data_IF_720387193906
#
_entry.id   IF_720387193906
#
_cell.length_a   1.000
_cell.length_b   1.000
_cell.length_c   1.000
_cell.angle_alpha   90.00
_cell.angle_beta   90.00
_cell.angle_gamma   90.00
#
_symmetry.space_group_name_H-M   'P 1'
#
loop_
_entity.id
_entity.type
_entity.pdbx_description
1 polymer ?
#
# COMPACT_ATOMS: atom_id res chain seq x y z
N UNK A 1 11.59 -3.26 21.16
CA UNK A 1 12.50 -2.06 21.27
C UNK A 1 12.05 -0.75 19.96
N UNK A 2 12.55 0.28 20.74
CA UNK A 2 11.74 1.59 19.84
C UNK A 2 12.80 1.82 18.44
N UNK A 3 12.11 2.00 17.64
CA UNK A 3 13.15 2.92 16.29
C UNK A 3 13.59 3.48 16.70
N UNK A 4 15.41 3.31 16.31
CA UNK A 4 16.05 4.38 15.92
C UNK A 4 15.45 5.61 14.61
N UNK A 5 16.09 6.55 14.31
CA UNK A 5 16.16 7.72 13.76
C UNK A 5 16.06 7.28 12.49
N UNK A 6 17.40 6.45 12.11
CA UNK A 6 17.43 5.83 10.85
C UNK A 6 16.49 5.21 10.42
N UNK A 7 15.89 4.16 11.03
CA UNK A 7 14.93 3.03 11.29
C UNK A 7 13.94 3.88 10.76
N UNK A 8 13.16 4.61 11.00
CA UNK A 8 12.17 5.60 11.23
C UNK A 8 12.32 6.32 9.49
N UNK A 9 13.18 7.01 9.07
CA UNK A 9 13.40 7.66 7.75
C UNK A 9 13.39 6.70 7.09
N UNK A 10 14.15 5.76 6.96
CA UNK A 10 14.19 4.31 6.16
C UNK A 10 12.58 3.99 5.90
N UNK A 11 12.02 3.79 6.54
CA UNK A 11 10.23 3.41 6.93
C UNK A 11 9.59 4.37 6.51
N UNK A 12 9.88 5.78 6.78
CA UNK A 12 8.72 6.66 6.10
C UNK A 12 9.25 6.55 4.62
N UNK A 13 10.45 7.13 3.98
CA UNK A 13 11.05 6.99 2.46
C UNK A 13 10.01 5.45 1.85
N UNK A 14 10.03 3.96 2.61
CA UNK A 14 8.95 2.86 2.21
C UNK A 14 7.41 3.15 1.92
N UNK A 15 7.12 4.22 3.18
CA UNK A 15 5.93 4.51 2.72
C UNK A 15 5.28 5.42 2.17
N UNK A 16 6.13 6.53 1.76
CA UNK A 16 6.04 7.53 0.50
C UNK A 16 6.43 6.26 -0.85
N UNK A 17 6.94 5.43 -1.17
CA UNK A 17 6.96 4.49 -2.00
C UNK A 17 5.66 3.86 -2.46
N UNK A 18 5.17 3.25 -1.67
CA UNK A 18 4.37 2.15 -1.24
C UNK A 18 3.19 3.61 -1.19
N UNK A 19 2.46 4.77 -1.08
CA UNK A 19 1.65 5.14 -1.26
C UNK A 19 1.58 5.62 -2.90
N UNK A 20 2.70 6.38 -3.38
CA UNK A 20 2.78 6.56 -4.71
C UNK A 20 2.53 5.37 -5.66
N UNK A 21 2.75 4.07 -5.43
CA UNK A 21 2.66 3.11 -6.38
C UNK A 21 1.22 2.99 -6.62
N UNK A 22 0.10 2.72 -4.89
CA UNK A 22 -1.01 2.58 -5.14
C UNK A 22 -1.62 3.91 -5.60
N UNK A 23 -1.36 4.91 -5.82
CA UNK A 23 -2.08 6.03 -6.78
C UNK A 23 -1.81 5.67 -7.81
N UNK A 24 -0.50 5.05 -8.59
CA UNK A 24 -0.39 5.25 -9.57
C UNK A 24 -1.16 4.20 -10.56
N UNK A 25 -1.23 2.86 -9.44
CA UNK A 25 -2.06 1.89 -10.02
C UNK A 25 -3.30 1.51 -9.63
N UNK A 26 -4.07 2.23 -8.72
CA UNK A 26 -5.80 2.81 -8.95
C UNK A 26 -5.85 3.79 -10.03
N UNK A 27 -4.94 5.01 -9.95
CA UNK A 27 -5.34 5.81 -11.08
C UNK A 27 -5.19 5.04 -12.27
N UNK A 28 -4.16 4.41 -12.74
CA UNK A 28 -4.27 3.53 -13.97
C UNK A 28 -5.69 2.77 -14.65
N UNK A 29 -6.12 2.58 -13.57
CA UNK A 29 -7.28 0.75 -13.13
C UNK A 29 -8.36 1.73 -13.64
N UNK A 30 -8.50 2.93 -12.85
CA UNK A 30 -9.70 4.08 -12.90
C UNK A 30 -9.92 4.52 -14.49
N UNK A 31 -8.99 4.32 -15.11
CA UNK A 31 -9.26 5.01 -16.31
C UNK A 31 -9.19 3.48 -17.64
N UNK A 32 -9.58 2.43 -17.15
CA UNK A 32 -9.74 1.41 -17.96
C UNK A 32 -10.45 0.68 -17.46
N UNK A 33 -11.06 0.20 -16.18
CA UNK A 33 -12.16 -0.15 -15.70
C UNK A 33 -13.37 -0.19 -16.13
N UNK A 34 -14.25 -1.33 -16.52
CA UNK A 34 -16.02 -0.71 -16.87
C UNK A 34 -17.22 0.31 -16.14
N UNK A 35 -16.88 -0.57 -15.28
CA UNK A 35 -17.80 -0.35 -14.24
C UNK A 35 -17.18 0.96 -13.76
N UNK A 36 -18.66 1.84 -13.89
CA UNK A 36 -18.60 3.08 -13.15
C UNK A 36 -18.27 3.44 -11.46
N UNK A 37 -19.18 2.18 -10.82
CA UNK A 37 -19.09 2.81 -9.60
C UNK A 37 -17.26 2.21 -9.12
N UNK A 38 -17.02 1.34 -9.58
CA UNK A 38 -15.64 0.80 -9.36
C UNK A 38 -14.85 1.86 -9.70
N UNK A 39 -14.96 2.39 -10.75
CA UNK A 39 -13.76 3.86 -11.43
C UNK A 39 -13.78 5.11 -10.36
N UNK A 40 -15.18 4.97 -9.63
CA UNK A 40 -15.52 6.52 -8.87
C UNK A 40 -14.70 5.99 -7.21
N UNK A 41 -14.88 4.56 -7.08
CA UNK A 41 -14.26 4.41 -6.12
C UNK A 41 -12.46 4.54 -6.18
N UNK A 42 -12.18 3.77 -7.35
CA UNK A 42 -10.42 3.91 -7.26
C UNK A 42 -9.83 5.41 -7.93
N UNK A 43 -10.30 5.87 -8.53
CA UNK A 43 -10.37 7.22 -8.81
C UNK A 43 -9.98 8.21 -7.71
N UNK A 44 -11.19 7.98 -6.65
CA UNK A 44 -10.98 8.72 -5.26
C UNK A 44 -10.09 7.84 -4.29
N UNK A 45 -9.84 7.09 -4.03
CA UNK A 45 -8.90 6.27 -3.71
C UNK A 45 -7.17 6.56 -4.05
N UNK A 46 -7.38 6.83 -4.94
CA UNK A 46 -6.31 6.94 -5.98
C UNK A 46 -5.94 8.28 -5.20
N UNK A 47 -6.81 9.57 -5.45
CA UNK A 47 -6.57 10.76 -4.74
C UNK A 47 -5.94 10.94 -3.18
N UNK A 48 -6.73 10.00 -2.35
CA UNK A 48 -6.33 9.99 -0.93
C UNK A 48 -4.68 9.33 -1.00
N UNK A 49 -4.00 8.33 -1.72
CA UNK A 49 -2.80 7.71 -1.69
C UNK A 49 -2.08 9.17 -2.02
N UNK A 50 -2.16 9.78 -3.23
CA UNK A 50 -1.37 10.62 -3.57
C UNK A 50 -0.92 11.61 -1.92
N UNK A 51 -2.42 12.33 -1.66
CA UNK A 51 -2.29 12.86 -0.15
C UNK A 51 -1.58 12.04 0.52
N UNK A 52 -2.00 11.04 1.17
CA UNK A 52 -0.85 10.28 1.82
C UNK A 52 0.67 10.38 1.87
N UNK A 53 1.19 9.86 0.42
CA UNK A 53 2.48 10.52 -0.03
C UNK A 53 2.80 11.32 0.64
N UNK A 54 2.09 12.60 0.31
CA UNK A 54 2.34 14.05 0.28
C UNK A 54 2.84 14.07 1.99
N UNK A 55 1.88 13.24 2.80
CA UNK A 55 2.18 13.64 4.63
C UNK A 55 3.45 12.63 4.69
N UNK A 56 3.95 11.71 3.98
CA UNK A 56 4.76 10.78 4.50
C UNK A 56 6.14 11.80 4.05
N UNK A 57 5.88 12.53 2.42
CA UNK A 57 7.29 13.18 1.86
C UNK A 57 7.53 14.63 3.23
N UNK A 58 6.32 14.98 3.70
CA UNK A 58 6.47 16.07 4.77
C UNK A 58 7.70 15.40 6.13
N UNK A 59 7.39 14.23 5.84
CA UNK A 59 8.30 13.69 7.56
C UNK A 59 10.01 13.66 6.95
N UNK A 60 10.20 13.12 5.82
CA UNK A 60 11.69 13.28 5.38
C UNK A 60 12.85 14.35 5.51
N UNK A 61 13.56 14.13 5.98
CA UNK A 61 14.65 15.20 5.98
C UNK A 61 14.97 15.86 4.48
N UNK A 62 14.73 17.35 4.64
CA UNK A 62 14.98 18.04 3.41
C UNK A 62 16.31 18.15 2.58
N UNK A 63 16.43 16.78 1.60
CA UNK A 63 17.62 17.23 0.76
C UNK A 63 17.99 17.76 0.09
N UNK A 64 18.92 18.82 0.05
CA UNK A 64 19.78 19.78 -0.84
C UNK A 64 20.06 19.09 -2.29
N UNK A 65 19.46 19.31 -3.18
CA UNK A 65 19.97 18.97 -4.77
C UNK A 65 19.67 17.79 -5.02
N UNK A 66 18.57 17.20 -4.52
CA UNK A 66 18.39 15.29 -4.84
C UNK A 66 16.80 15.64 -5.27
N UNK A 67 16.67 15.02 -6.32
CA UNK A 67 15.14 14.54 -7.18
C UNK A 67 14.88 14.21 -5.88
N UNK A 68 13.18 14.50 -5.43
CA UNK A 68 12.66 13.68 -4.14
C UNK A 68 11.82 11.87 -4.73
N UNK A 69 11.77 12.12 -5.82
CA UNK A 69 11.39 10.75 -6.60
C UNK A 69 12.45 9.35 -6.45
N UNK A 70 13.42 10.02 -6.58
CA UNK A 70 14.54 8.62 -6.34
C UNK A 70 14.91 8.03 -5.20
N UNK A 71 14.54 9.08 -3.52
CA UNK A 71 15.12 8.74 -2.64
C UNK A 71 14.45 7.68 -2.02
N UNK A 72 13.45 7.31 -2.11
CA UNK A 72 12.36 6.09 -1.39
C UNK A 72 11.57 5.45 -2.76
N UNK A 73 12.14 4.29 -2.93
CA UNK A 73 12.88 3.33 -1.98
C UNK A 73 14.29 2.36 -3.10
N UNK A 74 15.15 1.94 -3.06
CA UNK A 74 16.46 1.82 -3.23
C UNK A 74 16.30 0.44 -3.62
N UNK A 75 16.48 0.14 -4.38
CA UNK A 75 17.11 -1.51 -4.53
C UNK A 75 16.03 -2.83 -3.96
N UNK A 76 15.12 -3.08 -4.56
CA UNK A 76 14.34 -4.13 -4.18
C UNK A 76 13.17 -4.69 -5.49
N UNK A 77 14.09 -5.45 -6.13
CA UNK A 77 13.86 -5.62 -7.53
C UNK A 77 12.25 -6.95 -7.34
N UNK A 78 12.25 -7.24 -6.42
CA UNK A 78 11.26 -8.35 -5.91
C UNK A 78 9.99 -7.45 -5.55
N UNK A 79 10.15 -6.25 -5.24
CA UNK A 79 8.87 -5.39 -4.45
C UNK A 79 8.16 -4.42 -5.93
N UNK A 80 9.57 -4.43 -7.02
CA UNK A 80 9.00 -3.97 -8.30
C UNK A 80 8.47 -4.94 -9.29
N UNK A 81 9.11 -6.37 -9.28
CA UNK A 81 8.43 -7.92 -9.58
C UNK A 81 6.83 -7.73 -8.88
N UNK A 82 6.55 -7.74 -7.53
CA UNK A 82 5.53 -7.13 -7.11
C UNK A 82 4.37 -6.46 -7.61
N UNK A 83 4.79 -5.25 -7.69
CA UNK A 83 3.86 -4.17 -8.25
C UNK A 83 3.81 -4.63 -9.56
N UNK A 84 4.29 -4.73 -10.79
CA UNK A 84 4.53 -5.54 -12.26
C UNK A 84 3.06 -6.78 -12.51
N UNK A 85 3.54 -7.63 -11.20
CA UNK A 85 2.18 -8.59 -11.19
C UNK A 85 0.89 -8.05 -10.56
N UNK A 86 0.77 -7.15 -9.71
CA UNK A 86 -0.13 -6.16 -9.29
C UNK A 86 -0.91 -6.02 -10.58
N UNK A 87 -0.14 -4.86 -11.24
CA UNK A 87 -0.59 -3.86 -12.98
C UNK A 87 -1.03 -5.02 -13.56
N UNK A 88 -0.50 -6.20 -13.72
CA UNK A 88 -0.98 -7.41 -15.21
C UNK A 88 -2.35 -7.59 -15.26
N UNK A 89 -3.29 -7.30 -14.31
CA UNK A 89 -4.78 -7.88 -14.60
C UNK A 89 -5.67 -6.95 -15.06
N UNK A 90 -6.17 -7.94 -16.24
CA UNK A 90 -7.05 -6.78 -16.91
C UNK A 90 -8.53 -7.04 -16.59
N UNK A 91 -9.03 -7.93 -15.53
CA UNK A 91 -10.36 -8.00 -14.89
C UNK A 91 -10.20 -7.22 -13.61
N UNK A 92 -11.93 -6.67 -13.34
CA UNK A 92 -11.46 -6.32 -12.37
C UNK A 92 -12.05 -7.09 -10.85
N UNK A 93 -11.84 -8.63 -10.88
CA UNK A 93 -12.07 -8.81 -9.58
C UNK A 93 -10.32 -8.88 -9.21
N UNK A 94 -9.53 -9.60 -10.10
CA UNK A 94 -7.99 -9.92 -9.46
C UNK A 94 -7.56 -8.35 -9.38
N UNK A 95 -7.97 -7.25 -9.68
CA UNK A 95 -7.26 -5.79 -9.62
C UNK A 95 -8.08 -5.57 -8.25
N UNK A 96 -9.09 -5.97 -7.96
CA UNK A 96 -9.92 -5.59 -6.64
C UNK A 96 -9.15 -6.61 -5.20
N UNK A 97 -8.83 -7.81 -5.78
CA UNK A 97 -8.38 -8.47 -4.97
C UNK A 97 -6.72 -8.13 -4.71
N UNK A 98 -5.58 -7.78 -5.76
CA UNK A 98 -4.75 -7.27 -5.32
C UNK A 98 -4.99 -6.22 -4.73
N UNK A 99 -5.72 -5.11 -4.86
CA UNK A 99 -5.83 -3.62 -4.07
C UNK A 99 -6.09 -3.65 -2.52
N UNK A 100 -7.44 -4.35 -2.47
CA UNK A 100 -7.72 -4.88 -1.23
C UNK A 100 -7.69 -5.72 -0.01
N UNK A 101 -7.19 -7.39 -0.82
CA UNK A 101 -7.15 -8.16 -0.01
C UNK A 101 -5.78 -8.48 0.02
N UNK A 102 -4.35 -7.99 -0.90
CA UNK A 102 -2.82 -7.95 -0.71
C UNK A 102 -2.48 -6.73 0.11
N UNK A 103 -2.70 -5.79 -0.97
CA UNK A 103 -1.99 -4.08 -0.93
C UNK A 103 -2.11 -3.50 0.70
N UNK A 104 -3.38 -3.27 0.65
CA UNK A 104 -4.41 -2.48 1.62
C UNK A 104 -4.27 -2.99 2.94
N UNK A 105 -4.46 -4.14 2.95
CA UNK A 105 -4.47 -5.10 4.38
C UNK A 105 -2.59 -5.21 4.71
N UNK A 106 -1.31 -5.36 3.83
CA UNK A 106 -0.65 -5.12 4.12
C UNK A 106 0.30 -3.75 4.66
N UNK A 107 -0.23 -2.75 4.25
CA UNK A 107 -0.18 -0.99 4.21
C UNK A 107 -0.66 -1.19 5.76
N UNK A 108 -1.91 -1.41 6.22
CA UNK A 108 -2.49 -1.30 7.40
C UNK A 108 -1.73 -1.76 8.25
N UNK A 109 -1.48 -3.22 8.07
CA UNK A 109 -0.46 -4.18 8.92
C UNK A 109 0.81 -3.51 9.41
N UNK A 110 2.08 -2.66 8.38
CA UNK A 110 3.03 -2.38 8.47
C UNK A 110 2.93 -0.72 8.66
N UNK A 111 2.00 0.18 8.77
CA UNK A 111 1.51 1.25 9.55
C UNK A 111 1.34 1.34 10.97
N UNK A 112 0.41 0.21 10.70
CA UNK A 112 0.08 -0.36 12.62
C UNK A 112 1.39 -0.79 13.23
N UNK A 113 2.57 -1.34 12.76
CA UNK A 113 3.24 -1.80 13.27
C UNK A 113 4.18 -0.71 13.36
N UNK A 114 4.33 0.54 12.96
CA UNK A 114 4.85 1.62 13.06
C UNK A 114 4.52 2.02 14.34
N UNK A 115 3.46 2.10 14.22
CA UNK A 115 2.81 2.46 15.40
C UNK A 115 2.63 2.24 16.99
N UNK A 116 3.02 1.13 16.96
CA UNK A 116 3.25 0.04 18.13
C UNK A 116 4.56 -0.10 18.50
N UNK A 117 5.59 0.32 17.27
CA UNK A 117 6.93 0.47 18.03
C UNK A 117 7.49 2.08 18.04
N UNK A 118 6.10 3.30 17.97
CA UNK A 118 6.38 4.48 18.20
C UNK A 118 6.13 4.86 19.99
N UNK A 119 7.65 4.90 20.31
CA UNK A 119 7.54 5.56 22.01
C UNK A 119 8.00 6.54 22.54
N UNK A 120 7.66 7.76 21.67
CA UNK A 120 8.20 8.99 22.38
C UNK A 120 8.09 10.27 22.03
N UNK A 121 8.86 11.36 22.24
CA UNK A 121 7.96 12.75 21.61
C UNK A 121 9.02 12.95 20.56
N UNK A 122 10.17 12.07 20.06
CA UNK A 122 10.97 12.30 18.52
C UNK A 122 10.27 12.12 17.21
N UNK A 123 9.31 11.15 17.38
CA UNK A 123 8.38 10.49 16.38
C UNK A 123 6.66 10.72 16.47
N UNK A 124 6.22 11.70 17.70
CA UNK A 124 5.24 11.80 17.68
C UNK A 124 4.59 12.43 16.29
N UNK A 125 5.30 13.31 15.41
CA UNK A 125 4.76 13.61 14.49
C UNK A 125 4.08 12.45 13.12
N UNK A 126 5.20 11.92 13.34
CA UNK A 126 4.92 10.46 12.54
C UNK A 126 3.68 9.53 12.79
N UNK A 127 3.83 9.28 14.20
CA UNK A 127 3.06 8.36 14.69
C UNK A 127 1.40 9.39 14.65
N UNK A 128 1.72 10.70 14.48
CA UNK A 128 0.11 11.01 14.66
C UNK A 128 -0.21 11.40 12.45
N UNK A 129 0.55 11.08 11.18
CA UNK A 129 0.36 10.61 10.53
C UNK A 129 -0.29 9.45 10.04
N UNK A 130 0.02 8.26 11.08
CA UNK A 130 0.27 6.70 11.01
C UNK A 130 -1.10 6.50 11.20
N UNK A 131 -1.75 7.36 12.59
CA UNK A 131 -3.30 7.45 12.80
C UNK A 131 -4.03 7.44 12.20
N UNK A 132 -3.75 8.80 10.93
CA UNK A 132 -4.57 9.51 10.55
C UNK A 132 -4.71 8.46 9.22
N UNK A 133 -3.77 7.66 8.92
CA UNK A 133 -3.54 7.19 6.87
C UNK A 133 -4.03 5.97 7.45
N UNK A 134 -3.80 5.39 8.90
CA UNK A 134 -4.29 3.90 8.90
C UNK A 134 -5.83 4.08 9.29
N UNK A 135 -6.60 4.56 9.74
CA UNK A 135 -7.91 5.35 10.16
C UNK A 135 -8.59 5.24 8.42
N UNK A 136 -8.11 6.00 7.26
CA UNK A 136 -8.67 6.48 6.09
C UNK A 136 -8.66 5.00 5.55
N UNK A 137 -7.18 4.10 5.91
CA UNK A 137 -7.15 3.07 4.82
C UNK A 137 -8.11 1.59 5.04
N UNK A 138 -8.27 1.88 6.66
CA UNK A 138 -9.53 0.84 6.87
C UNK A 138 -10.85 1.03 6.24
N UNK A 139 -11.38 2.63 6.33
CA UNK A 139 -12.35 3.04 5.61
C UNK A 139 -12.48 2.67 4.16
N UNK A 140 -11.38 2.86 3.23
CA UNK A 140 -11.08 2.60 1.93
C UNK A 140 -11.13 1.32 1.71
N UNK A 141 -10.30 0.71 2.51
CA UNK A 141 -10.56 -1.33 2.65
C UNK A 141 -12.06 -1.65 2.74
N UNK A 142 -12.81 -1.33 4.01
CA UNK A 142 -14.09 -1.93 3.70
C UNK A 142 -15.15 -1.80 2.67
N UNK A 143 -15.07 -0.42 1.84
CA UNK A 143 -15.23 0.08 0.74
C UNK A 143 -15.05 -0.85 -0.29
N UNK A 144 -13.87 -1.01 -0.35
CA UNK A 144 -12.88 -1.51 -1.67
C UNK A 144 -13.53 -3.17 -1.33
N UNK A 145 -13.53 -3.77 -0.21
CA UNK A 145 -13.90 -5.71 0.18
C UNK A 145 -15.38 -5.49 -0.17
N UNK A 146 -16.43 -4.40 0.29
CA UNK A 146 -17.84 -4.42 -0.25
C UNK A 146 -17.85 -4.62 -1.65
N UNK A 147 -17.39 -4.09 -2.43
CA UNK A 147 -17.21 -3.89 -4.07
C UNK A 147 -16.95 -5.25 -4.39
N UNK A 148 -15.48 -5.64 -3.97
CA UNK A 148 -15.40 -7.24 -4.36
C UNK A 148 -15.96 -8.39 -3.86
N UNK A 149 -16.50 -8.24 -2.96
CA UNK A 149 -17.42 -9.37 -2.55
C UNK A 149 -18.83 -9.22 -3.47
N UNK A 150 -19.49 -7.74 -3.91
CA UNK A 150 -20.31 -7.94 -5.00
C UNK A 150 -20.31 -8.75 -6.47
N UNK A 151 -18.93 -8.95 -6.77
CA UNK A 151 -18.34 -9.77 -8.04
C UNK A 151 -18.09 -10.91 -7.65
N UNK A 152 -18.36 -11.44 -6.76
CA UNK A 152 -18.09 -13.28 -6.33
C UNK A 152 -19.71 -13.81 -6.05
N UNK A 153 -19.82 -14.64 -7.56
CA UNK A 153 -21.30 -14.79 -7.53
C UNK A 153 -21.59 -16.24 -8.16
N UNK A 154 -20.47 -17.06 -8.72
CA UNK A 154 -19.72 -18.50 -8.29
C UNK A 154 -19.00 -18.95 -7.64
N UNK A 155 -18.95 -20.23 -7.51
CA UNK A 155 -17.31 -20.75 -6.69
C UNK A 155 -16.11 -20.41 -7.85
N UNK A 156 -16.09 -20.41 -9.13
CA UNK A 156 -14.80 -19.86 -10.24
C UNK A 156 -14.57 -18.66 -10.00
N UNK A 157 -15.21 -17.96 -9.56
CA UNK A 157 -15.07 -16.37 -9.00
C UNK A 157 -13.94 -16.77 -7.39
N UNK A 158 -14.33 -17.36 -6.77
CA UNK A 158 -13.88 -17.58 -5.57
C UNK A 158 -11.90 -18.30 -5.63
N UNK A 159 -12.74 -19.18 -6.45
CA UNK A 159 -11.52 -19.75 -7.26
C UNK A 159 -10.43 -19.03 -7.73
N UNK A 160 -10.37 -17.92 -8.91
CA UNK A 160 -9.98 -16.94 -9.43
C UNK A 160 -9.04 -15.95 -8.43
N UNK A 161 -10.27 -15.58 -7.67
CA UNK A 161 -9.51 -14.68 -6.26
C UNK A 161 -8.80 -15.41 -5.13
N UNK A 162 -8.81 -16.32 -4.99
CA UNK A 162 -7.75 -17.21 -4.09
C UNK A 162 -6.47 -17.75 -4.89
N UNK A 163 -6.26 -17.68 -5.89
CA UNK A 163 -5.85 -17.99 -6.96
C UNK A 163 -4.87 -16.71 -7.33
N UNK A 164 -5.04 -15.59 -7.66
CA UNK A 164 -4.18 -14.64 -7.71
C UNK A 164 -3.96 -13.64 -6.45
N UNK A 165 -5.00 -13.72 -5.40
CA UNK A 165 -4.78 -13.80 -3.85
C UNK A 165 -2.76 -14.62 -3.17
N UNK A 166 -3.06 -15.45 -3.68
CA UNK A 166 -1.70 -16.50 -2.95
C UNK A 166 -0.44 -15.93 -4.24
N UNK A 167 -0.48 -15.84 -5.49
CA UNK A 167 0.04 -15.58 -6.19
C UNK A 167 0.77 -14.04 -5.85
N UNK A 168 0.07 -12.76 -5.53
CA UNK A 168 0.61 -11.97 -5.27
C UNK A 168 1.17 -12.00 -3.87
N UNK A 169 0.90 -12.39 -2.62
CA UNK A 169 0.85 -12.94 -1.02
C UNK A 169 2.69 -13.69 -1.46
N UNK A 170 2.97 -14.27 -2.18
CA UNK A 170 4.02 -15.00 -2.27
C UNK A 170 5.06 -13.85 -2.90
N UNK A 171 4.92 -12.95 -3.76
CA UNK A 171 5.45 -12.43 -4.51
C UNK A 171 6.05 -11.21 -3.19
N UNK A 172 4.73 -10.48 -2.44
CA UNK A 172 5.29 -9.58 -1.64
C UNK A 172 5.57 -10.18 -0.55
N UNK A 173 5.99 -11.90 -0.14
CA UNK A 173 6.55 -12.26 1.05
C UNK A 173 8.27 -12.73 0.58
N UNK A 174 8.37 -12.35 -0.51
CA UNK A 174 9.79 -12.75 -1.01
C UNK A 174 10.36 -11.05 -1.18
N UNK A 175 9.16 -10.12 -1.60
CA UNK A 175 9.82 -8.65 -1.27
C UNK A 175 9.84 -8.17 0.23
N UNK A 176 9.96 -8.74 0.97
CA UNK A 176 9.87 -8.77 2.34
C UNK A 176 9.11 -7.84 2.96
N UNK A 177 8.03 -7.54 2.24
CA UNK A 177 6.79 -6.78 2.53
C UNK A 177 6.67 -5.57 2.97
N UNK A 178 5.71 -4.42 3.38
CA UNK A 178 5.82 -2.92 3.39
C UNK A 178 6.72 -2.58 4.38
N UNK A 179 6.93 -3.26 5.36
CA UNK A 179 7.78 -2.25 6.59
C UNK A 179 9.53 -2.63 6.28
N UNK A 180 9.37 -3.53 5.31
CA UNK A 180 11.05 -4.05 4.99
C UNK A 180 11.25 -5.91 5.61
N UNK A 181 12.35 -6.08 5.11
CA UNK A 181 13.01 -7.39 5.47
C UNK A 181 13.46 -6.87 7.09
N UNK A 182 12.77 -8.28 7.61
CA UNK A 182 12.92 -8.56 9.52
C UNK A 182 12.10 -7.95 10.30
N UNK A 183 10.90 -7.56 9.93
CA UNK A 183 9.91 -6.96 10.71
C UNK A 183 8.56 -8.48 10.95
N UNK A 184 8.84 -9.21 10.33
CA UNK A 184 7.78 -10.13 10.50
C UNK A 184 8.45 -12.15 10.76
N UNK A 185 9.16 -11.65 11.60
CA UNK A 185 10.02 -13.25 12.41
C UNK A 185 9.08 -12.90 13.38
N UNK A 186 8.60 -14.32 13.42
CA UNK A 186 7.89 -14.44 14.89
C UNK A 186 8.94 -14.79 16.16
#
# INVERSE_FOLDING_TARGET
>A
MPLSLQEIDRRVARFVWVEQRRFEVLGGWAATVAEPDVKALLATQAHHHAWHASLWEGHLPRRSGHDRTDAAAPGDDALRTFVDALRLPDATLERLVGAYRVVAAHAIAAYTAHLERSTGLGDAAVARTCRLVVTDQLDDWRQGEKVLQSLLHAGDDVDRAGRHLVHLERLLLDAGGFAGAGVHRP
#
